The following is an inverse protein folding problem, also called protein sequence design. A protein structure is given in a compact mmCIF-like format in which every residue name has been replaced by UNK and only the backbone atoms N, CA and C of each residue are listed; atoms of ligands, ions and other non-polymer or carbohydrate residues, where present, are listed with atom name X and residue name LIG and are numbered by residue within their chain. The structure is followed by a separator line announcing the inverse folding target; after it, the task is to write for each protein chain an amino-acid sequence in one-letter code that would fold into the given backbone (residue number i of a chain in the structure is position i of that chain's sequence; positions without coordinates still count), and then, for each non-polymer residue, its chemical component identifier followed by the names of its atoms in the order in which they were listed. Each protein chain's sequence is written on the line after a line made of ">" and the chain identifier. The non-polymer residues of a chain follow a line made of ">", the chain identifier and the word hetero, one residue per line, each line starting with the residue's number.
data_IF_973814012519
#
_entry.id   IF_973814012519
#
_cell.length_a   1.000
_cell.length_b   1.000
_cell.length_c   1.000
_cell.angle_alpha   90.00
_cell.angle_beta   90.00
_cell.angle_gamma   90.00
#
_symmetry.space_group_name_H-M   'P 1'
#
loop_
_entity.id
_entity.type
_entity.pdbx_description
1 polymer ?
#
# COMPACT_ATOMS: atom_id res chain seq x y z
N UNK A 1 -10.46 -11.50 19.05
CA UNK A 1 -10.14 -10.34 18.40
C UNK A 1 -8.92 -9.94 19.35
N UNK A 2 -7.40 -9.94 18.65
CA UNK A 2 -6.20 -10.07 20.05
C UNK A 2 -5.75 -8.65 19.38
N UNK A 3 -5.53 -7.93 20.33
CA UNK A 3 -4.41 -6.81 20.54
C UNK A 3 -3.50 -6.59 19.90
N UNK A 4 -2.94 -5.28 19.29
CA UNK A 4 -1.24 -5.47 18.72
C UNK A 4 -0.57 -5.68 20.03
N UNK A 5 -0.72 -5.35 21.42
CA UNK A 5 -0.21 -5.59 22.31
C UNK A 5 -0.45 -7.40 22.40
N UNK A 6 -0.81 -7.29 22.27
CA UNK A 6 -1.48 -9.55 23.28
C UNK A 6 -0.54 -10.09 21.76
N UNK A 7 -0.42 -9.68 20.62
CA UNK A 7 -0.07 -10.36 19.64
C UNK A 7 1.89 -10.49 20.01
N UNK A 8 2.15 -9.21 19.93
CA UNK A 8 3.40 -8.65 20.24
C UNK A 8 4.08 -9.31 21.74
N UNK A 9 3.25 -9.57 22.73
CA UNK A 9 3.69 -10.36 23.77
C UNK A 9 3.98 -12.02 23.20
N UNK A 10 2.74 -12.45 22.84
CA UNK A 10 2.70 -13.82 22.48
C UNK A 10 3.99 -14.09 21.12
N UNK A 11 4.83 -12.93 20.75
CA UNK A 11 5.53 -13.10 19.40
C UNK A 11 6.92 -13.16 20.20
N UNK A 12 6.91 -12.39 22.12
CA UNK A 12 8.19 -12.29 22.66
C UNK A 12 8.40 -13.38 23.10
N UNK A 13 7.26 -14.18 23.45
CA UNK A 13 7.50 -15.80 24.17
C UNK A 13 8.43 -17.05 23.26
N UNK A 14 8.54 -15.99 21.84
CA UNK A 14 9.20 -17.39 20.71
C UNK A 14 10.51 -17.41 21.26
N UNK A 15 11.49 -18.81 21.51
CA UNK A 15 13.10 -18.18 20.85
C UNK A 15 13.52 -17.44 20.14
N UNK A 16 14.47 -16.82 20.44
CA UNK A 16 15.28 -15.64 19.82
C UNK A 16 15.43 -16.06 17.85
N UNK A 17 15.59 -17.22 17.52
CA UNK A 17 15.49 -17.63 16.38
C UNK A 17 14.17 -17.64 15.69
N UNK A 18 13.69 -18.36 16.27
CA UNK A 18 11.96 -18.18 15.66
C UNK A 18 11.20 -16.91 15.46
N UNK A 19 11.74 -16.12 16.63
CA UNK A 19 10.96 -14.15 16.62
C UNK A 19 11.85 -13.64 15.09
N UNK A 20 12.78 -14.05 15.17
CA UNK A 20 13.82 -13.59 13.51
C UNK A 20 13.07 -14.09 12.52
N UNK A 21 12.50 -15.53 12.55
CA UNK A 21 11.78 -16.02 11.29
C UNK A 21 10.45 -15.47 11.41
N UNK A 22 9.82 -14.83 12.19
CA UNK A 22 8.49 -14.55 12.30
C UNK A 22 8.84 -13.35 11.67
N UNK A 23 9.32 -12.26 11.85
CA UNK A 23 9.86 -10.76 11.35
C UNK A 23 10.11 -10.87 9.88
N UNK A 24 10.76 -11.93 9.48
CA UNK A 24 10.91 -12.57 7.61
C UNK A 24 10.06 -12.83 7.50
N UNK A 25 8.92 -13.67 7.94
CA UNK A 25 7.88 -14.03 7.25
C UNK A 25 6.92 -12.96 7.22
N UNK A 26 6.69 -12.17 8.27
CA UNK A 26 6.02 -10.88 8.31
C UNK A 26 6.22 -10.09 6.98
N UNK A 27 7.56 -9.59 7.16
CA UNK A 27 7.59 -8.63 6.16
C UNK A 27 7.38 -8.95 4.83
N UNK A 28 7.43 -10.80 4.39
CA UNK A 28 7.33 -11.49 2.93
C UNK A 28 6.10 -11.07 2.74
N UNK A 29 5.27 -11.23 3.32
CA UNK A 29 3.65 -11.61 3.45
C UNK A 29 2.90 -9.95 3.09
N UNK A 30 4.17 -8.95 4.26
CA UNK A 30 3.34 -7.53 3.70
C UNK A 30 3.68 -7.35 2.55
N UNK A 31 5.23 -7.10 1.77
CA UNK A 31 5.53 -6.77 0.42
C UNK A 31 4.67 -7.56 -0.21
N UNK A 32 4.27 -9.10 -0.50
CA UNK A 32 3.62 -9.62 -1.12
C UNK A 32 2.21 -9.05 -1.28
N UNK A 33 1.23 -8.87 0.16
CA UNK A 33 0.32 -8.56 -0.23
C UNK A 33 0.42 -6.70 -0.64
N UNK A 34 1.37 -5.97 -0.69
CA UNK A 34 1.34 -4.48 -1.21
C UNK A 34 1.51 -4.46 -2.58
N UNK A 35 2.34 -5.66 -3.51
CA UNK A 35 2.14 -5.89 -4.71
C UNK A 35 1.07 -6.48 -5.10
N UNK A 36 0.56 -7.21 -4.96
CA UNK A 36 -1.25 -7.77 -5.16
C UNK A 36 -1.80 -6.91 -5.01
N UNK A 37 -1.98 -5.99 -4.04
CA UNK A 37 -2.82 -4.97 -4.21
C UNK A 37 -2.42 -3.47 -5.73
N UNK A 38 -1.23 -3.59 -5.71
CA UNK A 38 -0.65 -2.50 -6.56
C UNK A 38 -0.99 -3.23 -7.91
N UNK A 39 -0.79 -4.13 -8.01
CA UNK A 39 -1.30 -4.99 -9.10
C UNK A 39 -2.97 -4.99 -9.69
N UNK A 40 -3.69 -5.20 -8.94
CA UNK A 40 -4.88 -5.37 -8.75
C UNK A 40 -5.52 -3.72 -9.07
N UNK A 41 -5.21 -2.53 -8.52
CA UNK A 41 -5.09 -1.41 -8.88
C UNK A 41 -4.54 -1.29 -10.40
N UNK A 42 -3.26 -1.02 -10.53
CA UNK A 42 -2.90 -0.97 -12.07
C UNK A 42 -3.84 -1.66 -12.83
N UNK A 43 -4.17 -2.75 -12.93
CA UNK A 43 -4.93 -3.39 -13.66
C UNK A 43 -6.77 -2.83 -14.39
N UNK A 44 -6.87 -2.47 -12.93
CA UNK A 44 -8.54 -1.47 -12.73
C UNK A 44 -8.16 -0.35 -13.72
N UNK A 45 -7.41 0.39 -13.50
CA UNK A 45 -6.67 1.65 -13.94
C UNK A 45 -6.29 1.77 -15.55
N UNK A 46 -5.92 0.78 -15.91
CA UNK A 46 -5.25 0.12 -16.94
C UNK A 46 -7.04 0.22 -18.04
N UNK A 47 -7.84 -1.19 -17.58
CA UNK A 47 -9.22 -1.16 -18.39
C UNK A 47 -9.86 0.02 -18.27
N UNK A 48 -9.40 0.78 -17.02
CA UNK A 48 -10.72 1.87 -17.31
C UNK A 48 -10.00 3.05 -18.03
N UNK A 49 -8.93 2.95 -18.34
CA UNK A 49 -7.92 3.61 -19.60
C UNK A 49 -8.43 3.67 -21.16
N UNK A 50 -8.28 2.17 -21.11
CA UNK A 50 -8.79 1.48 -22.46
C UNK A 50 -10.28 1.38 -22.49
N UNK A 51 -11.01 1.68 -21.26
CA UNK A 51 -12.45 1.88 -21.86
C UNK A 51 -12.87 3.69 -21.97
N UNK A 52 -12.20 3.82 -22.39
CA UNK A 52 -12.11 5.64 -22.35
C UNK A 52 -12.86 6.18 -20.79
N UNK A 53 -12.81 5.98 -19.93
CA UNK A 53 -13.24 6.62 -18.96
C UNK A 53 -12.66 7.57 -18.32
N UNK A 54 -11.60 7.98 -18.92
CA UNK A 54 -10.48 8.97 -18.12
C UNK A 54 -10.87 10.16 -19.36
N UNK A 55 -10.94 11.37 -18.96
CA UNK A 55 -10.73 12.70 -19.49
C UNK A 55 -8.92 12.67 -20.50
N UNK A 56 -8.60 12.72 -21.26
CA UNK A 56 -7.79 13.53 -21.93
C UNK A 56 -6.77 14.99 -21.39
N UNK A 57 -6.17 14.59 -20.49
CA UNK A 57 -5.19 15.59 -19.58
C UNK A 57 -4.07 15.89 -20.45
N UNK A 58 -3.23 16.96 -20.47
CA UNK A 58 -2.09 17.10 -20.35
C UNK A 58 -1.30 16.75 -18.94
N UNK A 59 0.00 16.38 -19.59
CA UNK A 59 0.67 15.98 -18.15
C UNK A 59 1.47 17.01 -16.89
N UNK A 60 1.01 18.54 -18.42
CA UNK A 60 1.73 19.65 -17.23
C UNK A 60 0.21 20.16 -16.39
N UNK A 61 -0.93 19.78 -16.78
CA UNK A 61 -2.09 20.33 -16.22
C UNK A 61 -2.02 19.38 -15.13
N UNK A 62 -1.96 18.15 -15.06
CA UNK A 62 -1.88 17.08 -14.10
C UNK A 62 -0.70 17.57 -13.35
N UNK A 63 0.34 17.95 -13.43
CA UNK A 63 1.29 17.89 -12.44
C UNK A 63 1.09 19.39 -11.88
N UNK A 64 0.30 20.34 -12.20
CA UNK A 64 0.12 21.41 -11.75
C UNK A 64 -1.09 21.35 -10.75
N UNK A 65 -2.11 20.50 -11.01
CA UNK A 65 -2.85 20.22 -10.05
C UNK A 65 -2.29 20.13 -8.74
N UNK A 66 -1.75 18.41 -9.33
CA UNK A 66 -1.26 17.58 -7.71
C UNK A 66 -0.25 18.44 -6.88
N UNK A 67 0.31 19.59 -7.71
CA UNK A 67 1.34 20.35 -6.77
C UNK A 67 0.73 21.57 -6.09
N UNK A 68 -0.51 22.03 -6.78
CA UNK A 68 -1.89 22.79 -5.95
C UNK A 68 -2.17 22.18 -4.76
N UNK A 69 -2.85 21.13 -4.57
CA UNK A 69 -2.71 20.24 -4.28
C UNK A 69 -2.33 19.64 -2.45
N UNK A 70 -1.18 19.61 -3.02
CA UNK A 70 -0.11 19.47 -1.67
C UNK A 70 0.12 21.08 -1.22
N UNK A 71 -0.82 22.33 -1.58
CA UNK A 71 0.32 23.90 -1.02
C UNK A 71 -1.32 23.73 -0.05
N UNK A 72 -2.00 23.16 -0.50
CA UNK A 72 -3.51 23.43 0.09
C UNK A 72 -3.47 22.61 1.32
N UNK A 73 -3.56 22.81 2.91
CA UNK A 73 -3.89 22.72 3.60
C UNK A 73 -4.90 21.76 3.85
N UNK A 74 -4.66 20.43 4.64
CA UNK A 74 -5.94 19.64 4.74
C UNK A 74 -7.01 20.33 5.99
N UNK A 75 -8.12 20.44 5.04
CA UNK A 75 -9.05 21.37 5.63
C UNK A 75 -9.79 20.05 6.63
#
# INVERSE_FOLDING_TARGET
>A
MNTLDQVLETALQLPYEQQEMLIKILQNRYHESRRKEIAADALTTLANFRAGKFQPQSAQDVVAALRQSLQEPEA
#
